data_IF_740487615003
#
_entry.id   IF_740487615003
#
_cell.length_a   1.000
_cell.length_b   1.000
_cell.length_c   1.000
_cell.angle_alpha   90.00
_cell.angle_beta   90.00
_cell.angle_gamma   90.00
#
_symmetry.space_group_name_H-M   'P 1'
#
loop_
_entity.id
_entity.type
_entity.pdbx_description
1 polymer ?
#
# COMPACT_ATOMS: atom_id res chain seq x y z
N UNK A 1 -11.60 -11.38 -5.43
CA UNK A 1 -12.42 -12.12 -4.50
C UNK A 1 -13.89 -11.48 -4.12
N UNK A 2 -14.07 -9.98 -3.29
CA UNK A 2 -14.67 -9.58 -3.08
C UNK A 2 -15.27 -9.07 -4.00
N UNK A 3 -15.18 -8.57 -5.13
CA UNK A 3 -15.66 -7.89 -6.10
C UNK A 3 -16.79 -8.81 -6.85
N UNK A 4 -16.23 -10.11 -7.15
CA UNK A 4 -17.18 -11.28 -7.76
C UNK A 4 -17.78 -11.67 -7.13
N UNK A 5 -17.75 -11.61 -5.30
CA UNK A 5 -18.56 -12.02 -4.61
C UNK A 5 -20.07 -10.56 -4.68
N UNK A 6 -19.57 -9.55 -4.84
CA UNK A 6 -20.83 -8.49 -4.84
C UNK A 6 -21.72 -8.66 -6.41
N UNK A 7 -20.59 -9.10 -7.60
CA UNK A 7 -21.44 -8.84 -8.28
C UNK A 7 -22.16 -10.29 -8.91
N UNK A 8 -21.81 -11.49 -8.17
CA UNK A 8 -22.73 -12.36 -7.96
C UNK A 8 -23.99 -12.41 -7.13
N UNK A 9 -23.72 -11.68 -6.15
CA UNK A 9 -24.89 -11.81 -5.30
C UNK A 9 -26.09 -10.51 -5.76
N UNK A 10 -25.38 -9.67 -6.37
CA UNK A 10 -26.21 -8.37 -7.18
C UNK A 10 -26.77 -9.32 -8.41
N UNK A 11 -26.50 -10.55 -8.72
CA UNK A 11 -27.51 -10.34 -10.11
C UNK A 11 -27.99 -11.91 -10.17
N UNK A 12 -28.02 -12.69 -8.71
CA UNK A 12 -28.23 -14.32 -8.86
C UNK A 12 -29.03 -13.54 -7.82
N UNK A 13 -29.45 -13.00 -7.09
CA UNK A 13 -30.26 -12.67 -5.53
C UNK A 13 -31.19 -11.51 -5.84
N UNK A 14 -30.40 -10.27 -5.33
CA UNK A 14 -30.59 -8.88 -5.37
C UNK A 14 -31.51 -8.55 -6.59
N UNK A 15 -31.34 -8.76 -7.82
CA UNK A 15 -31.74 -8.49 -8.99
C UNK A 15 -32.95 -9.06 -9.22
N UNK A 16 -33.03 -10.46 -8.95
CA UNK A 16 -34.92 -11.26 -8.63
C UNK A 16 -35.28 -10.71 -8.07
N UNK A 17 -34.99 -10.27 -7.09
CA UNK A 17 -36.05 -9.27 -5.57
C UNK A 17 -36.29 -8.25 -5.75
N UNK A 18 -35.68 -7.68 -6.42
CA UNK A 18 -36.02 -6.09 -7.22
C UNK A 18 -37.20 -6.31 -8.54
N UNK A 19 -37.05 -7.19 -9.44
CA UNK A 19 -37.28 -7.20 -10.15
C UNK A 19 -39.08 -7.95 -10.47
N UNK A 20 -39.26 -8.90 -9.10
CA UNK A 20 -40.54 -8.89 -8.02
C UNK A 20 -41.55 -7.84 -7.95
N UNK A 21 -40.56 -6.44 -7.76
CA UNK A 21 -41.22 -5.08 -7.65
C UNK A 21 -41.41 -4.77 -8.47
N UNK A 22 -40.53 -4.52 -9.57
CA UNK A 22 -40.46 -3.43 -10.55
C UNK A 22 -39.89 -4.10 -11.73
N UNK A 23 -39.79 -4.59 -12.66
CA UNK A 23 -39.93 -5.49 -13.40
C UNK A 23 -38.69 -5.01 -14.55
N UNK A 24 -38.64 -3.55 -14.70
CA UNK A 24 -37.92 -2.82 -15.68
C UNK A 24 -36.59 -2.96 -14.45
N UNK A 25 -36.02 -3.44 -13.95
CA UNK A 25 -34.90 -3.22 -12.32
C UNK A 25 -34.06 -3.68 -12.87
N UNK A 26 -32.82 -3.06 -13.35
CA UNK A 26 -31.54 -3.66 -13.99
C UNK A 26 -30.08 -2.99 -12.61
N UNK A 27 -29.50 -3.91 -12.65
CA UNK A 27 -27.84 -2.94 -11.87
C UNK A 27 -27.03 -3.52 -13.19
N UNK A 28 -26.10 -2.54 -13.29
CA UNK A 28 -24.77 -2.18 -13.95
C UNK A 28 -23.96 -2.04 -12.98
N UNK A 29 -22.71 -2.60 -13.08
CA UNK A 29 -21.36 -2.19 -13.00
C UNK A 29 -20.37 -1.43 -13.86
N UNK A 30 -19.90 -0.58 -13.19
CA UNK A 30 -18.82 0.42 -13.76
C UNK A 30 -17.57 0.61 -13.26
N UNK A 31 -15.80 -0.12 -13.87
CA UNK A 31 -14.77 0.20 -12.80
C UNK A 31 -14.16 1.21 -13.50
N UNK A 32 -14.80 2.39 -12.93
CA UNK A 32 -13.97 3.87 -12.90
C UNK A 32 -12.29 3.88 -12.30
N UNK A 33 -11.94 2.97 -11.78
CA UNK A 33 -10.57 3.13 -11.50
C UNK A 33 -9.95 1.82 -10.39
N UNK A 34 -8.75 1.35 -11.04
CA UNK A 34 -8.27 -0.18 -10.20
C UNK A 34 -6.89 0.24 -10.53
N UNK A 35 -5.93 0.18 -9.04
CA UNK A 35 -5.03 0.37 -8.67
C UNK A 35 -4.45 -0.85 -8.05
N UNK A 36 -3.19 -1.12 -8.74
CA UNK A 36 -2.26 -2.46 -7.78
C UNK A 36 -2.22 -2.26 -6.76
N UNK A 37 -2.13 -3.00 -5.92
CA UNK A 37 -2.04 -3.37 -4.44
C UNK A 37 -0.01 -3.59 -4.44
N UNK A 38 0.44 -3.30 -3.76
CA UNK A 38 1.64 -3.71 -3.25
C UNK A 38 1.80 -4.82 -2.31
N UNK A 39 2.44 -6.22 -2.74
CA UNK A 39 2.56 -6.75 -1.68
C UNK A 39 4.03 -7.70 -1.57
N UNK A 40 4.80 -7.10 -0.78
CA UNK A 40 6.28 -7.17 -0.50
C UNK A 40 6.78 -8.45 0.12
N UNK A 41 6.89 -9.41 -0.29
CA UNK A 41 7.33 -10.77 -0.06
C UNK A 41 8.36 -10.11 1.21
N UNK A 42 7.90 -10.61 2.56
CA UNK A 42 9.00 -10.64 4.04
C UNK A 42 10.63 -11.22 3.86
N UNK A 43 10.82 -12.01 2.83
CA UNK A 43 12.23 -12.49 1.92
C UNK A 43 12.50 -11.45 1.21
N UNK A 44 12.42 -10.65 0.69
CA UNK A 44 12.44 -9.62 -0.01
C UNK A 44 14.13 -9.15 -0.01
N UNK A 45 15.05 -8.62 -0.59
CA UNK A 45 16.27 -8.04 -0.57
C UNK A 45 15.96 -6.55 0.28
N UNK A 46 14.71 -5.90 -0.43
CA UNK A 46 14.57 -4.57 -0.12
C UNK A 46 14.05 -4.40 1.17
N UNK A 47 13.30 -5.30 1.74
CA UNK A 47 13.52 -5.43 3.99
C UNK A 47 14.90 -5.26 4.47
N UNK A 48 15.88 -6.62 3.52
CA UNK A 48 17.05 -6.52 4.44
C UNK A 48 18.07 -5.53 4.19
N UNK A 49 17.94 -4.92 2.95
CA UNK A 49 18.26 -3.37 2.58
C UNK A 49 18.06 -2.29 3.63
N UNK A 50 16.76 -2.09 3.77
CA UNK A 50 15.74 -1.09 4.65
C UNK A 50 16.31 -1.52 6.53
N UNK A 51 16.40 -2.63 6.70
CA UNK A 51 16.94 -2.72 7.87
C UNK A 51 18.84 -2.32 8.03
N UNK A 52 19.31 -2.70 6.85
CA UNK A 52 21.01 -1.94 6.98
C UNK A 52 21.26 -0.53 6.99
N UNK A 53 19.79 -0.20 6.63
CA UNK A 53 20.20 1.45 6.48
C UNK A 53 19.66 2.24 7.98
N UNK A 54 18.63 1.62 8.32
CA UNK A 54 17.72 1.98 9.24
C UNK A 54 17.46 0.61 10.10
N UNK A 55 17.89 0.40 10.83
CA UNK A 55 17.30 -0.94 12.11
C UNK A 55 15.81 -0.24 12.96
N UNK A 56 14.93 -1.16 12.02
CA UNK A 56 13.47 -1.27 12.51
C UNK A 56 13.75 -3.29 12.97
N UNK A 57 12.80 -2.56 14.17
CA UNK A 57 12.63 -4.00 14.79
C UNK A 57 11.37 -4.83 14.38
N UNK A 58 10.26 -4.03 13.74
CA UNK A 58 8.98 -4.89 12.81
C UNK A 58 9.56 -4.21 11.47
N UNK A 59 8.46 -5.12 10.96
CA UNK A 59 8.03 -4.69 9.24
C UNK A 59 6.47 -4.85 9.79
N UNK A 60 6.11 -3.64 9.42
CA UNK A 60 4.66 -3.36 9.50
C UNK A 60 3.67 -4.17 8.61
N UNK A 61 2.28 -4.43 9.66
CA UNK A 61 1.43 -5.09 8.83
C UNK A 61 0.87 -4.44 7.66
N UNK A 62 0.57 -5.25 6.47
CA UNK A 62 -0.74 -4.57 5.39
C UNK A 62 -1.58 -3.85 5.48
N UNK A 63 -1.46 -2.29 5.19
CA UNK A 63 -2.56 -1.19 5.60
C UNK A 63 -3.35 -1.30 4.51
N UNK A 64 -5.09 -0.81 4.62
CA UNK A 64 -5.63 -0.68 3.55
C UNK A 64 -5.58 0.81 2.75
N UNK A 65 -4.45 1.02 2.25
CA UNK A 65 -4.33 2.33 1.48
C UNK A 65 -3.62 1.70 0.12
N UNK A 66 -3.46 2.57 -0.92
CA UNK A 66 -2.52 2.96 -2.03
C UNK A 66 -1.76 3.59 -2.06
N UNK A 67 -0.49 3.23 -2.65
CA UNK A 67 0.70 3.52 -2.96
C UNK A 67 1.37 3.38 -4.11
N UNK A 68 1.89 4.21 -4.93
CA UNK A 68 2.77 4.07 -6.15
C UNK A 68 3.56 3.02 -6.16
N UNK A 69 3.85 2.36 -4.76
CA UNK A 69 4.91 1.03 -4.53
C UNK A 69 4.03 -0.11 -5.40
N UNK A 70 2.93 -0.21 -5.77
CA UNK A 70 2.28 -1.68 -5.77
C UNK A 70 2.81 -1.25 -7.61
N UNK A 71 2.56 -0.09 -8.21
CA UNK A 71 2.83 0.32 -9.63
C UNK A 71 4.17 -0.23 -9.77
N UNK A 72 5.34 0.68 -9.12
CA UNK A 72 6.53 -0.04 -9.05
C UNK A 72 6.61 -1.69 -9.12
N UNK A 73 6.32 -1.87 -8.10
CA UNK A 73 6.66 -3.43 -8.04
C UNK A 73 6.05 -4.21 -9.20
N UNK A 74 4.64 -4.00 -9.87
CA UNK A 74 4.00 -3.96 -11.04
C UNK A 74 5.14 -3.91 -12.38
N UNK A 75 6.30 -3.54 -12.50
CA UNK A 75 7.10 -3.13 -13.32
C UNK A 75 8.20 -3.92 -13.20
N UNK A 76 8.44 -4.84 -11.65
CA UNK A 76 9.55 -5.36 -11.55
C UNK A 76 10.53 -4.63 -10.92
N UNK A 77 9.96 -3.52 -9.98
CA UNK A 77 11.23 -2.95 -8.78
C UNK A 77 10.86 -3.39 -7.20
N UNK A 78 11.61 -4.01 -6.64
CA UNK A 78 11.12 -4.34 -5.12
C UNK A 78 10.25 -2.93 -4.83
N UNK A 79 9.42 -3.15 -4.12
CA UNK A 79 9.04 -1.83 -3.04
C UNK A 79 9.26 -2.38 -1.75
N UNK A 80 9.25 -1.39 -1.19
CA UNK A 80 9.16 -1.32 0.57
C UNK A 80 8.67 0.51 1.05
N UNK A 81 7.37 -0.05 1.54
CA UNK A 81 6.76 1.87 1.74
C UNK A 81 7.50 1.89 3.21
N UNK A 82 7.94 3.02 3.44
CA UNK A 82 8.35 3.28 5.14
C UNK A 82 8.46 5.12 5.02
N UNK A 83 8.27 5.28 6.17
CA UNK A 83 8.06 6.94 6.39
C UNK A 83 7.43 6.85 7.99
N UNK A 84 8.19 8.70 8.37
CA UNK A 84 7.94 8.81 9.65
C UNK A 84 6.34 9.08 9.70
N UNK A 85 5.90 8.49 11.11
CA UNK A 85 4.68 8.75 11.57
C UNK A 85 3.86 7.84 11.93
N UNK A 86 2.77 7.93 11.81
CA UNK A 86 1.67 6.93 12.03
C UNK A 86 0.49 6.85 10.78
N UNK A 87 0.29 5.33 10.43
CA UNK A 87 -0.87 5.66 9.58
C UNK A 87 -2.54 5.91 10.38
N UNK A 88 -2.48 5.39 11.72
CA UNK A 88 -3.60 5.40 12.32
C UNK A 88 -4.27 6.80 12.52
N UNK A 89 -3.18 7.69 12.22
CA UNK A 89 -3.70 9.23 12.28
C UNK A 89 -3.71 9.72 10.98
N UNK A 90 -3.06 9.11 9.99
CA UNK A 90 -3.37 10.03 8.47
C UNK A 90 -4.57 10.30 7.75
N UNK A 91 -4.94 11.52 7.21
CA UNK A 91 -5.85 12.14 6.60
C UNK A 91 -7.27 12.47 8.02
N UNK A 92 -6.97 12.70 9.12
CA UNK A 92 -7.45 13.27 10.63
C UNK A 92 -7.18 14.67 10.59
N UNK A 93 -8.23 14.97 10.98
CA UNK A 93 -7.87 16.88 11.24
C UNK A 93 -6.89 17.22 12.28
N UNK A 94 -6.38 16.49 13.03
CA UNK A 94 -5.17 16.00 14.01
C UNK A 94 -4.41 15.35 13.62
N UNK A 95 -3.97 15.04 12.09
CA UNK A 95 -2.85 14.58 11.76
C UNK A 95 -1.05 15.50 11.66
N UNK A 96 -0.64 14.59 12.37
CA UNK A 96 0.51 15.50 12.69
C UNK A 96 1.96 14.62 12.50
N UNK A 97 3.07 14.87 12.88
CA UNK A 97 4.43 13.85 12.84
C UNK A 97 5.12 14.80 14.15
N UNK A 98 5.73 14.15 15.03
CA UNK A 98 6.70 14.64 15.82
C UNK A 98 8.23 15.14 15.06
N UNK A 99 8.58 15.75 15.64
CA UNK A 99 9.94 16.54 15.15
C UNK A 99 11.19 14.98 15.75
N UNK A 100 11.23 14.25 16.53
CA UNK A 100 12.06 12.87 16.84
C UNK A 100 11.52 11.93 15.83
N UNK A 101 10.14 11.79 15.07
CA UNK A 101 9.93 10.97 13.84
C UNK A 101 10.32 11.22 12.69
N UNK A 102 10.27 13.16 12.54
CA UNK A 102 11.00 13.74 11.60
C UNK A 102 12.63 13.28 11.64
N UNK A 103 13.28 13.57 12.71
CA UNK A 103 14.59 13.58 12.78
C UNK A 103 15.42 11.85 12.84
N UNK A 104 14.05 10.96 12.97
CA UNK A 104 14.50 9.30 12.42
C UNK A 104 14.44 9.49 10.82
N UNK A 105 13.65 9.45 10.58
CA UNK A 105 13.51 9.74 9.09
C UNK A 105 14.82 10.59 8.38
N UNK A 106 15.09 11.29 8.84
CA UNK A 106 16.23 12.48 8.25
C UNK A 106 17.69 10.85 8.42
N UNK A 107 18.29 10.55 9.39
CA UNK A 107 19.28 9.74 9.68
C UNK A 107 18.90 8.77 9.30
N UNK A 108 18.04 7.93 8.94
CA UNK A 108 17.63 6.96 7.55
C UNK A 108 18.03 7.49 6.63
N UNK A 109 17.58 8.64 5.79
CA UNK A 109 17.97 9.05 4.59
C UNK A 109 19.34 9.14 3.89
N UNK A 110 19.76 10.06 5.44
CA UNK A 110 21.46 10.14 5.41
C UNK A 110 22.12 8.90 5.24
N UNK A 111 21.82 7.68 5.91
CA UNK A 111 22.17 6.23 6.09
C UNK A 111 21.91 6.13 4.37
N UNK A 112 21.07 5.88 4.28
CA UNK A 112 20.91 5.77 2.58
C UNK A 112 21.77 6.22 1.70
N UNK A 113 22.12 7.71 1.50
CA UNK A 113 22.64 8.23 1.34
C UNK A 113 24.55 8.14 1.14
N UNK A 114 24.66 7.30 2.27
CA UNK A 114 26.14 7.30 2.23
C UNK A 114 25.92 5.67 1.89
N UNK A 115 25.47 4.59 2.23
CA UNK A 115 25.29 3.35 1.54
C UNK A 115 25.59 2.97 -0.15
N UNK A 116 24.45 4.17 -0.31
CA UNK A 116 24.51 4.70 -2.08
C UNK A 116 26.48 4.94 -2.48
N UNK A 117 26.69 5.55 -1.62
CA UNK A 117 28.22 6.69 -2.03
C UNK A 117 29.14 4.91 -2.08
N UNK A 118 29.07 4.24 -1.19
CA UNK A 118 30.06 3.33 -0.77
C UNK A 118 29.89 2.24 -1.85
N UNK A 119 28.34 1.98 -2.80
CA UNK A 119 28.41 0.70 -2.90
C UNK A 119 29.08 1.49 -4.98
N UNK A 120 28.80 2.82 -4.85
CA UNK A 120 29.40 3.45 -5.95
C UNK A 120 31.01 3.52 -6.33
N UNK A 121 31.82 2.75 -4.84
CA UNK A 121 33.20 3.00 -5.07
C UNK A 121 33.42 1.89 -5.37
N UNK A 122 32.72 0.65 -5.65
CA UNK A 122 33.00 -0.73 -5.79
C UNK A 122 32.91 -1.19 -7.40
N UNK A 123 32.08 -0.33 -7.87
CA UNK A 123 32.27 -0.67 -9.46
C UNK A 123 33.12 0.16 -10.41
#
# INVERSE_FOLDING_TARGET
>A
ALVHEIRHYANDVLLADMKSRYPDSAIRFDETSSYPGLHTDPASTVIAYTRSINPIDHIGDNVSFGTEAGLFDGIGVNCLVCGPGSIDQAHKPDEFISREQMQTCDHMIENLVHRCRETSELD
#
